data_IF_883010392226
#
_entry.id   IF_883010392226
#
_cell.length_a   1.000
_cell.length_b   1.000
_cell.length_c   1.000
_cell.angle_alpha   90.00
_cell.angle_beta   90.00
_cell.angle_gamma   90.00
#
_symmetry.space_group_name_H-M   'P 1'
#
loop_
_entity.id
_entity.type
_entity.pdbx_description
1 polymer ?
#
# COMPACT_ATOMS: atom_id res chain seq x y z
N UNK A 1 -10.77 46.32 -20.91
CA UNK A 1 -11.06 48.13 -21.44
C UNK A 1 -10.76 48.06 -23.00
N UNK A 2 -9.66 47.51 -23.84
CA UNK A 2 -9.88 47.35 -25.19
C UNK A 2 -10.41 47.14 -25.79
N UNK A 3 -11.56 46.15 -25.68
CA UNK A 3 -12.43 45.64 -26.62
C UNK A 3 -13.60 46.48 -26.24
N UNK A 4 -13.92 47.62 -25.43
CA UNK A 4 -14.90 47.93 -24.97
C UNK A 4 -14.82 49.66 -25.82
N UNK A 5 -13.97 50.08 -26.12
CA UNK A 5 -13.63 50.88 -27.19
C UNK A 5 -13.90 50.92 -28.42
N UNK A 6 -13.25 49.41 -29.08
CA UNK A 6 -13.22 49.29 -30.77
C UNK A 6 -14.97 49.55 -30.44
N UNK A 7 -15.91 48.76 -30.05
CA UNK A 7 -17.31 48.44 -29.91
C UNK A 7 -17.90 50.26 -29.86
N UNK A 8 -17.63 50.78 -29.14
CA UNK A 8 -17.79 52.02 -28.96
C UNK A 8 -17.76 53.09 -30.25
N UNK A 9 -16.66 52.80 -31.08
CA UNK A 9 -16.11 53.52 -32.23
C UNK A 9 -16.77 52.67 -33.47
N UNK A 10 -17.21 51.82 -33.24
CA UNK A 10 -17.61 51.04 -34.72
C UNK A 10 -19.54 51.35 -34.48
N UNK A 11 -19.96 51.77 -33.48
CA UNK A 11 -21.51 52.18 -33.33
C UNK A 11 -21.55 53.28 -33.74
N UNK A 12 -20.85 54.37 -33.56
CA UNK A 12 -20.72 55.67 -33.52
C UNK A 12 -20.25 55.77 -35.06
N UNK A 13 -19.36 55.09 -36.23
CA UNK A 13 -19.28 55.33 -37.40
C UNK A 13 -20.14 54.73 -38.36
N UNK A 14 -20.89 53.92 -37.80
CA UNK A 14 -22.05 53.46 -38.56
C UNK A 14 -23.23 54.40 -38.03
N UNK A 15 -23.73 55.45 -36.93
CA UNK A 15 -24.22 56.18 -36.83
C UNK A 15 -23.99 57.49 -37.83
N UNK A 16 -22.42 57.68 -37.58
CA UNK A 16 -22.42 59.09 -38.49
C UNK A 16 -22.36 58.58 -40.10
N UNK A 17 -21.84 57.12 -40.67
CA UNK A 17 -22.19 57.35 -41.67
C UNK A 17 -23.66 56.93 -41.92
N UNK A 18 -24.92 56.82 -41.63
CA UNK A 18 -25.97 56.56 -41.82
C UNK A 18 -26.26 58.10 -41.96
N UNK A 19 -26.16 59.05 -41.11
CA UNK A 19 -26.35 60.25 -40.95
C UNK A 19 -25.61 61.18 -42.15
N UNK A 20 -24.39 60.84 -42.99
CA UNK A 20 -24.10 61.23 -43.63
C UNK A 20 -25.10 60.67 -44.93
N UNK A 21 -25.13 59.11 -45.63
CA UNK A 21 -26.02 58.84 -46.14
C UNK A 21 -27.14 60.14 -46.45
N UNK A 22 -27.85 60.25 -45.09
CA UNK A 22 -29.35 61.19 -45.15
C UNK A 22 -28.72 62.61 -45.73
N UNK A 23 -28.03 62.76 -45.94
CA UNK A 23 -27.02 64.33 -46.03
C UNK A 23 -27.06 65.04 -47.78
N UNK A 24 -26.74 63.94 -48.87
CA UNK A 24 -26.75 63.52 -49.66
C UNK A 24 -27.70 64.08 -50.80
N UNK A 25 -27.76 65.62 -51.33
CA UNK A 25 -28.67 66.29 -52.19
C UNK A 25 -29.73 65.62 -53.12
N UNK A 26 -29.25 64.53 -53.63
CA UNK A 26 -29.38 63.86 -54.96
C UNK A 26 -30.89 62.24 -54.76
N UNK A 27 -30.48 62.24 -53.29
CA UNK A 27 -31.38 61.36 -52.94
C UNK A 27 -32.65 61.78 -52.45
N UNK A 28 -33.26 63.18 -52.00
CA UNK A 28 -34.48 63.50 -51.60
C UNK A 28 -35.09 64.19 -52.89
N UNK A 29 -35.31 63.55 -53.63
CA UNK A 29 -36.25 63.60 -54.91
C UNK A 29 -37.89 63.49 -54.43
N UNK A 30 -39.27 64.31 -54.30
CA UNK A 30 -40.49 63.76 -54.28
C UNK A 30 -41.29 62.93 -55.62
N UNK A 31 -40.64 62.01 -55.53
CA UNK A 31 -40.82 60.27 -56.49
C UNK A 31 -40.85 59.02 -55.68
N UNK A 32 -41.79 58.57 -55.60
CA UNK A 32 -41.88 57.34 -54.78
C UNK A 32 -40.19 56.42 -55.43
N UNK A 33 -40.03 55.44 -54.31
CA UNK A 33 -38.59 54.65 -54.53
C UNK A 33 -37.79 54.64 -54.13
N UNK A 34 -36.69 55.95 -54.12
CA UNK A 34 -35.31 56.39 -53.77
C UNK A 34 -35.04 55.87 -51.75
N UNK A 35 -35.27 56.42 -51.28
CA UNK A 35 -35.49 56.51 -49.96
C UNK A 35 -34.80 55.14 -49.26
N UNK A 36 -36.12 54.28 -49.80
CA UNK A 36 -35.64 52.75 -49.37
C UNK A 36 -34.48 52.28 -50.17
N UNK A 37 -34.18 52.71 -50.74
CA UNK A 37 -32.69 51.40 -51.55
C UNK A 37 -31.79 52.40 -50.97
N UNK A 38 -31.52 53.88 -50.40
CA UNK A 38 -30.76 54.45 -49.72
C UNK A 38 -30.46 53.74 -48.54
N UNK A 39 -31.43 53.42 -47.65
CA UNK A 39 -31.71 52.98 -46.45
C UNK A 39 -31.23 51.81 -46.36
N UNK A 40 -31.47 50.80 -47.17
CA UNK A 40 -31.24 49.68 -48.00
C UNK A 40 -29.79 49.47 -47.45
N UNK A 41 -29.30 50.18 -48.56
CA UNK A 41 -27.56 50.58 -48.78
C UNK A 41 -26.99 50.68 -47.68
N UNK A 42 -27.32 51.39 -46.77
CA UNK A 42 -26.87 51.96 -45.72
C UNK A 42 -26.62 50.57 -44.73
N UNK A 43 -28.00 50.83 -44.52
CA UNK A 43 -28.45 49.09 -43.32
C UNK A 43 -27.10 48.11 -44.46
N UNK A 44 -27.13 47.04 -45.31
CA UNK A 44 -26.03 46.74 -45.70
C UNK A 44 -25.18 46.66 -45.78
N UNK A 45 -24.72 47.79 -46.18
CA UNK A 45 -22.79 48.27 -45.87
C UNK A 45 -22.62 48.18 -43.89
N UNK A 46 -23.67 48.57 -43.07
CA UNK A 46 -23.42 48.22 -41.69
C UNK A 46 -22.92 46.97 -41.09
N UNK A 47 -24.39 46.23 -41.74
CA UNK A 47 -24.19 44.61 -41.36
C UNK A 47 -23.14 44.14 -42.17
N UNK A 48 -22.50 43.94 -43.00
CA UNK A 48 -21.08 43.64 -43.40
C UNK A 48 -19.99 44.17 -42.35
N UNK A 49 -20.01 44.83 -41.90
CA UNK A 49 -18.88 45.66 -40.99
C UNK A 49 -19.03 44.98 -39.95
N UNK A 50 -20.21 45.20 -39.45
CA UNK A 50 -20.63 44.17 -38.12
C UNK A 50 -20.32 42.55 -38.19
N UNK A 51 -20.72 41.94 -39.25
CA UNK A 51 -20.79 40.08 -39.74
C UNK A 51 -19.05 40.44 -39.51
N UNK A 52 -18.11 41.43 -40.56
CA UNK A 52 -16.37 40.88 -40.46
C UNK A 52 -16.14 41.59 -38.85
N UNK A 53 -16.61 42.14 -38.44
CA UNK A 53 -16.08 42.61 -36.65
C UNK A 53 -16.29 41.32 -35.65
N UNK A 54 -17.45 40.31 -35.72
CA UNK A 54 -17.59 39.77 -35.19
C UNK A 54 -16.79 38.27 -35.63
N UNK A 55 -17.10 38.17 -36.62
CA UNK A 55 -15.68 37.22 -37.36
C UNK A 55 -14.84 37.31 -37.03
N UNK A 56 -13.63 38.46 -36.60
CA UNK A 56 -13.01 38.71 -36.03
C UNK A 56 -12.66 38.67 -34.42
N UNK A 57 -13.43 38.84 -34.03
CA UNK A 57 -13.81 38.75 -32.55
C UNK A 57 -13.87 37.11 -32.30
N UNK A 58 -14.53 36.72 -32.97
CA UNK A 58 -15.15 35.43 -32.55
C UNK A 58 -13.51 34.11 -33.35
N UNK A 59 -12.75 34.56 -33.93
CA UNK A 59 -11.27 34.13 -34.49
C UNK A 59 -10.57 34.13 -32.90
N UNK A 60 -10.44 35.49 -33.16
CA UNK A 60 -9.82 35.84 -31.65
C UNK A 60 -9.90 35.10 -29.83
N UNK A 61 -11.30 34.93 -29.90
CA UNK A 61 -11.83 34.22 -28.95
C UNK A 61 -11.43 32.70 -29.03
N UNK A 62 -12.16 32.33 -30.21
CA UNK A 62 -11.44 30.80 -30.36
C UNK A 62 -9.92 30.66 -30.40
N UNK A 63 -8.76 31.25 -30.54
CA UNK A 63 -7.49 31.17 -30.39
C UNK A 63 -6.95 31.53 -28.88
N UNK A 64 -7.76 32.07 -28.30
CA UNK A 64 -7.34 32.41 -27.05
C UNK A 64 -8.18 31.06 -25.95
N UNK A 65 -8.95 30.64 -26.41
CA UNK A 65 -9.61 29.53 -25.89
C UNK A 65 -9.15 28.23 -25.82
N UNK A 66 -8.21 28.28 -26.90
CA UNK A 66 -7.42 27.13 -27.53
C UNK A 66 -6.23 27.06 -26.66
N UNK A 67 -5.54 28.32 -26.48
CA UNK A 67 -4.11 28.13 -25.50
C UNK A 67 -4.57 27.83 -24.52
N UNK A 68 -5.70 28.20 -23.27
CA UNK A 68 -6.38 28.76 -22.05
C UNK A 68 -6.72 26.46 -21.50
N UNK A 69 -7.06 25.95 -23.14
CA UNK A 69 -7.11 24.55 -23.30
C UNK A 69 -6.15 23.91 -23.04
N UNK A 70 -4.85 24.33 -23.58
CA UNK A 70 -3.57 23.89 -23.79
C UNK A 70 -2.50 23.68 -22.52
N UNK A 71 -3.11 24.97 -21.87
CA UNK A 71 -2.42 25.15 -20.52
C UNK A 71 -2.89 24.30 -19.65
N UNK A 72 -4.38 24.08 -19.30
CA UNK A 72 -4.77 23.11 -18.80
C UNK A 72 -5.02 21.84 -18.71
N UNK A 73 -4.79 21.44 -19.89
CA UNK A 73 -3.98 20.01 -20.23
C UNK A 73 -2.28 19.57 -19.71
N UNK A 74 -1.60 20.43 -20.19
CA UNK A 74 0.03 20.65 -19.28
C UNK A 74 -0.22 20.85 -18.02
N UNK A 75 -1.31 22.18 -16.85
CA UNK A 75 -1.43 22.10 -15.63
C UNK A 75 -1.87 20.44 -15.31
N UNK A 76 -2.72 19.78 -15.82
CA UNK A 76 -3.24 18.24 -15.45
C UNK A 76 -2.08 17.16 -15.38
N UNK A 77 -1.49 16.96 -16.75
CA UNK A 77 -0.61 16.53 -17.14
C UNK A 77 0.52 16.56 -15.47
N UNK A 78 1.35 17.47 -15.40
CA UNK A 78 1.87 17.99 -14.18
C UNK A 78 1.23 17.83 -13.12
N UNK A 79 -0.06 17.89 -13.01
CA UNK A 79 -0.59 17.66 -11.27
C UNK A 79 -0.48 15.76 -11.15
N UNK A 80 -0.97 14.98 -12.52
CA UNK A 80 -0.93 13.63 -13.02
C UNK A 80 0.61 12.82 -12.21
N UNK A 81 2.17 13.69 -12.73
CA UNK A 81 3.06 13.42 -12.69
C UNK A 81 3.12 13.70 -11.10
N UNK A 82 2.80 15.01 -10.41
CA UNK A 82 2.85 14.84 -8.74
C UNK A 82 2.05 14.08 -7.92
N UNK A 83 1.13 13.67 -7.87
CA UNK A 83 0.63 12.50 -7.61
C UNK A 83 1.24 11.33 -8.09
N UNK A 84 1.80 10.69 -8.86
CA UNK A 84 2.29 9.64 -9.27
C UNK A 84 3.52 9.56 -8.45
N UNK A 85 4.13 10.47 -8.33
CA UNK A 85 5.62 10.80 -7.86
C UNK A 85 5.06 10.96 -6.39
N UNK A 86 4.23 11.08 -5.51
CA UNK A 86 3.81 11.06 -4.49
C UNK A 86 3.68 9.72 -3.80
N UNK A 87 2.58 8.91 -5.29
CA UNK A 87 2.33 7.26 -5.02
C UNK A 87 3.26 6.65 -5.21
N UNK A 88 5.04 6.28 -5.34
CA UNK A 88 6.04 6.19 -5.50
C UNK A 88 7.00 6.28 -4.62
N UNK A 89 6.52 7.62 -3.96
CA UNK A 89 7.48 8.08 -2.29
C UNK A 89 6.37 7.24 -0.97
N UNK A 90 5.14 7.15 -1.39
CA UNK A 90 4.53 6.60 -0.31
C UNK A 90 4.55 4.86 -0.20
N UNK A 91 4.65 4.36 -1.58
CA UNK A 91 4.82 2.84 -1.45
C UNK A 91 6.67 2.78 -0.83
N UNK A 92 7.56 3.60 -1.49
CA UNK A 92 8.92 3.66 -0.78
C UNK A 92 8.88 3.64 0.89
N UNK A 93 8.24 4.35 1.30
CA UNK A 93 8.23 4.97 2.56
C UNK A 93 7.35 3.20 3.27
N UNK A 94 6.40 2.77 2.20
CA UNK A 94 5.46 1.06 3.32
C UNK A 94 6.33 0.21 3.00
N UNK A 95 7.56 0.51 2.35
CA UNK A 95 8.79 -0.41 2.26
C UNK A 95 9.64 -0.44 3.22
N UNK A 96 9.76 0.63 2.84
CA UNK A 96 10.99 1.21 4.25
C UNK A 96 10.23 0.89 5.76
N UNK A 97 9.19 1.08 5.74
CA UNK A 97 8.56 1.22 7.52
C UNK A 97 8.27 -0.62 7.68
N UNK A 98 8.19 -1.17 6.65
CA UNK A 98 7.81 -2.92 6.53
C UNK A 98 9.00 -3.21 6.66
N UNK A 99 9.93 -2.47 6.57
CA UNK A 99 12.00 -3.38 6.26
C UNK A 99 12.02 -3.06 7.92
N UNK A 100 11.91 -1.81 8.71
CA UNK A 100 12.36 -1.46 9.89
C UNK A 100 11.72 -2.08 10.75
N UNK A 101 10.41 -2.80 10.83
CA UNK A 101 9.53 -3.75 11.32
C UNK A 101 9.62 -4.60 11.83
N UNK A 102 10.82 -5.33 10.51
CA UNK A 102 11.15 -6.78 10.21
C UNK A 102 12.49 -6.99 11.00
N UNK A 103 13.53 -5.58 11.11
CA UNK A 103 14.58 -5.63 11.69
C UNK A 103 14.28 -5.14 13.13
N UNK A 104 13.39 -4.40 13.45
CA UNK A 104 12.88 -4.76 15.25
C UNK A 104 12.22 -5.58 15.34
N UNK A 105 11.52 -6.96 15.34
CA UNK A 105 11.41 -7.67 15.25
C UNK A 105 12.35 -8.89 15.43
N UNK A 106 13.39 -8.85 14.64
CA UNK A 106 14.16 -9.64 14.94
C UNK A 106 15.57 -9.40 15.36
N UNK A 107 15.75 -8.02 15.99
CA UNK A 107 16.88 -7.63 17.01
C UNK A 107 15.70 -7.66 18.41
N UNK A 108 14.37 -7.59 18.55
CA UNK A 108 14.05 -7.74 19.88
C UNK A 108 13.89 -9.20 20.24
N UNK A 109 14.02 -10.10 18.87
CA UNK A 109 14.21 -11.78 19.28
C UNK A 109 15.69 -11.92 19.43
N UNK A 110 16.60 -11.81 18.98
CA UNK A 110 18.02 -11.47 19.43
C UNK A 110 18.37 -11.22 20.86
N UNK A 111 17.87 -10.05 21.34
CA UNK A 111 17.86 -9.59 22.81
C UNK A 111 17.10 -10.62 23.72
N UNK A 112 16.25 -11.43 23.49
CA UNK A 112 15.27 -12.17 23.55
C UNK A 112 16.06 -13.52 24.27
N UNK A 113 16.74 -13.89 23.23
CA UNK A 113 17.58 -15.30 22.76
C UNK A 113 18.67 -14.62 23.92
N UNK A 114 19.25 -13.76 23.92
CA UNK A 114 20.43 -13.22 24.90
C UNK A 114 20.38 -13.19 25.78
N UNK A 115 19.28 -12.83 26.88
CA UNK A 115 18.36 -12.96 28.05
C UNK A 115 18.15 -14.31 28.62
N UNK A 116 17.52 -14.85 28.18
CA UNK A 116 17.47 -16.57 27.83
C UNK A 116 18.92 -17.55 28.03
N UNK A 117 19.93 -17.09 27.33
CA UNK A 117 20.87 -17.38 27.52
C UNK A 117 21.71 -17.00 28.86
N UNK A 118 21.91 -15.90 29.31
CA UNK A 118 22.50 -15.75 30.37
C UNK A 118 21.26 -16.69 31.40
N UNK A 119 20.06 -16.11 31.56
CA UNK A 119 19.31 -16.73 32.52
C UNK A 119 19.36 -18.44 32.61
N UNK A 120 19.69 -18.88 31.26
CA UNK A 120 20.44 -20.82 31.78
C UNK A 120 22.37 -20.43 32.10
N UNK A 121 22.61 -19.86 31.89
CA UNK A 121 24.46 -19.72 32.19
C UNK A 121 24.56 -19.41 33.90
N UNK A 122 23.44 -18.69 34.44
CA UNK A 122 23.73 -18.07 35.59
C UNK A 122 22.29 -18.08 36.47
N UNK A 123 22.36 -19.11 37.62
CA UNK A 123 21.30 -19.49 38.56
C UNK A 123 20.65 -18.10 39.42
N UNK A 124 21.26 -17.36 39.11
CA UNK A 124 20.65 -15.63 40.02
C UNK A 124 20.00 -15.32 39.11
N UNK A 125 20.55 -15.12 37.90
CA UNK A 125 19.54 -14.07 36.97
C UNK A 125 18.87 -15.00 36.33
N UNK A 126 18.91 -16.37 36.57
CA UNK A 126 17.32 -17.16 36.23
C UNK A 126 16.41 -16.72 37.60
N UNK A 127 16.59 -16.56 38.74
CA UNK A 127 15.25 -15.94 39.63
C UNK A 127 14.58 -15.00 39.39
N UNK A 128 15.00 -14.20 38.79
CA UNK A 128 14.01 -12.82 37.62
C UNK A 128 12.73 -13.39 37.13
N UNK A 129 13.10 -14.91 36.55
CA UNK A 129 12.26 -15.38 35.52
C UNK A 129 11.21 -16.36 36.46
N UNK A 130 10.01 -16.18 36.57
CA UNK A 130 9.67 -17.38 37.36
C UNK A 130 9.38 -18.33 36.98
N UNK A 131 9.52 -19.66 37.59
CA UNK A 131 9.64 -20.54 37.23
C UNK A 131 8.80 -21.13 36.30
N UNK A 132 8.10 -22.27 35.13
CA UNK A 132 7.60 -22.64 34.81
C UNK A 132 6.58 -23.43 35.35
N UNK A 133 6.72 -24.16 36.26
CA UNK A 133 6.07 -24.98 37.35
C UNK A 133 6.78 -24.83 38.68
N UNK A 134 5.64 -24.69 39.86
CA UNK A 134 6.65 -24.88 41.27
C UNK A 134 7.30 -25.55 41.45
N UNK A 135 8.34 -25.81 42.08
CA UNK A 135 8.87 -26.88 42.62
C UNK A 135 10.06 -27.13 41.63
N UNK A 136 10.48 -26.68 40.70
CA UNK A 136 11.37 -27.42 39.65
C UNK A 136 13.12 -27.29 40.75
N UNK A 137 13.20 -28.41 40.25
CA UNK A 137 14.97 -27.88 40.23
C UNK A 137 15.59 -27.14 39.43
N UNK A 138 16.77 -26.16 39.51
CA UNK A 138 17.58 -24.93 38.97
C UNK A 138 17.83 -25.81 37.69
N UNK A 139 18.39 -27.21 37.44
CA UNK A 139 18.22 -28.48 36.17
C UNK A 139 17.17 -28.20 35.39
N UNK A 140 15.73 -28.38 36.01
CA UNK A 140 14.81 -28.29 34.89
C UNK A 140 14.16 -27.38 34.48
N UNK A 141 14.09 -25.84 35.37
CA UNK A 141 14.21 -24.67 34.58
C UNK A 141 14.94 -24.72 33.96
N UNK A 142 16.13 -24.68 33.90
CA UNK A 142 16.94 -24.89 32.70
C UNK A 142 16.52 -25.25 31.63
N UNK A 143 16.20 -26.80 31.64
CA UNK A 143 15.95 -27.63 30.21
C UNK A 143 14.34 -26.63 29.71
N UNK A 144 13.64 -25.83 30.57
CA UNK A 144 12.59 -25.52 29.76
C UNK A 144 12.24 -24.07 29.31
N UNK A 145 13.44 -23.39 29.93
CA UNK A 145 14.34 -22.42 29.45
C UNK A 145 14.48 -22.47 27.89
N UNK A 146 15.63 -23.47 28.21
CA UNK A 146 15.88 -24.20 26.79
C UNK A 146 14.76 -24.75 25.89
N UNK A 147 13.73 -25.61 26.36
CA UNK A 147 12.73 -26.17 25.48
C UNK A 147 11.62 -24.82 24.63
N UNK A 148 11.40 -23.74 25.48
CA UNK A 148 11.03 -22.57 24.80
C UNK A 148 11.93 -22.24 24.20
N UNK A 149 13.41 -21.94 24.02
CA UNK A 149 14.24 -21.69 22.95
C UNK A 149 14.03 -22.26 21.55
N UNK A 150 13.86 -23.80 21.44
CA UNK A 150 13.52 -24.44 20.24
C UNK A 150 12.30 -24.71 19.81
N UNK A 151 11.41 -24.26 20.75
CA UNK A 151 9.85 -24.10 21.00
C UNK A 151 9.67 -22.35 19.86
N UNK A 152 10.27 -21.50 20.29
CA UNK A 152 9.91 -19.88 19.91
C UNK A 152 11.06 -19.98 18.38
N UNK A 153 12.30 -20.86 18.06
CA UNK A 153 12.84 -20.72 17.01
C UNK A 153 12.36 -21.62 15.76
N UNK A 154 11.50 -22.78 16.29
CA UNK A 154 11.03 -23.56 15.25
C UNK A 154 10.18 -22.78 14.44
N UNK A 155 8.70 -22.47 15.76
CA UNK A 155 7.67 -21.34 15.46
C UNK A 155 8.12 -20.20 14.35
N UNK A 156 9.32 -19.81 14.34
CA UNK A 156 10.02 -18.52 13.36
C UNK A 156 10.33 -19.27 12.07
N UNK A 157 10.75 -20.30 12.51
CA UNK A 157 11.50 -20.98 11.01
C UNK A 157 10.14 -21.17 10.49
N UNK A 158 8.61 -21.70 11.08
CA UNK A 158 7.67 -21.49 9.81
C UNK A 158 6.95 -20.57 9.88
N UNK A 159 7.31 -19.42 10.90
CA UNK A 159 6.25 -18.12 10.65
C UNK A 159 7.06 -17.60 9.18
N UNK A 160 8.38 -17.40 8.81
CA UNK A 160 9.00 -16.94 7.79
C UNK A 160 9.03 -18.04 6.66
N UNK A 161 8.08 -18.61 6.76
CA UNK A 161 7.87 -20.11 5.63
C UNK A 161 9.08 -20.73 5.03
N UNK A 162 9.96 -21.01 6.25
CA UNK A 162 11.06 -21.24 6.02
C UNK A 162 10.51 -23.41 5.66
N UNK A 163 9.85 -23.34 6.88
CA UNK A 163 8.96 -24.56 7.20
C UNK A 163 7.50 -24.98 6.65
N UNK A 164 7.44 -25.68 5.59
CA UNK A 164 5.77 -26.17 6.01
C UNK A 164 4.86 -26.39 7.42
N UNK A 165 3.91 -26.71 7.19
CA UNK A 165 3.23 -27.15 8.40
C UNK A 165 3.60 -28.91 8.22
N UNK A 166 3.83 -29.29 7.45
CA UNK A 166 4.60 -31.07 7.32
C UNK A 166 5.72 -30.88 7.85
N UNK A 167 6.58 -30.43 7.09
CA UNK A 167 8.13 -30.59 7.69
C UNK A 167 8.12 -30.18 8.76
N UNK A 168 7.57 -28.89 9.07
CA UNK A 168 7.38 -28.77 11.08
C UNK A 168 7.03 -29.38 11.51
N UNK A 169 5.65 -30.23 11.16
CA UNK A 169 4.75 -31.40 11.96
C UNK A 169 6.27 -32.32 12.13
N UNK A 170 7.08 -32.91 10.79
CA UNK A 170 8.36 -33.58 11.15
C UNK A 170 8.97 -33.44 12.15
N UNK A 171 9.82 -32.59 11.34
CA UNK A 171 10.64 -31.47 13.12
C UNK A 171 10.57 -31.99 14.40
N UNK A 172 8.64 -31.40 15.19
CA UNK A 172 8.02 -31.25 16.29
C UNK A 172 7.75 -32.74 16.51
N UNK A 173 7.46 -33.84 15.73
CA UNK A 173 7.57 -35.60 16.38
C UNK A 173 9.04 -35.77 17.04
N UNK A 174 9.66 -35.10 16.45
CA UNK A 174 11.28 -35.57 16.90
C UNK A 174 11.24 -34.92 18.48
N UNK A 175 11.09 -33.84 18.49
CA UNK A 175 11.56 -32.95 19.70
C UNK A 175 10.01 -32.93 20.94
N UNK A 176 8.65 -33.38 20.43
CA UNK A 176 8.16 -34.28 21.43
C UNK A 176 8.57 -35.49 22.07
N UNK A 177 9.72 -36.13 21.61
CA UNK A 177 9.68 -37.19 22.31
C UNK A 177 10.65 -36.85 23.42
N UNK A 178 11.38 -35.62 24.12
CA UNK A 178 11.73 -35.89 25.20
C UNK A 178 11.04 -34.91 26.07
N UNK A 179 11.20 -36.03 27.62
CA UNK A 179 10.53 -35.85 28.65
C UNK A 179 10.47 -34.33 28.86
N UNK A 180 11.67 -33.69 29.11
CA UNK A 180 11.36 -31.89 29.09
C UNK A 180 10.73 -31.47 28.46
N UNK A 181 10.93 -31.55 27.18
CA UNK A 181 10.26 -30.76 26.50
C UNK A 181 8.79 -30.69 26.45
N UNK A 182 7.77 -32.29 26.69
CA UNK A 182 6.65 -32.40 27.38
C UNK A 182 5.85 -31.46 28.66
N UNK A 183 6.95 -32.12 29.54
CA UNK A 183 6.99 -31.12 31.31
C UNK A 183 6.82 -29.48 30.78
N UNK A 184 7.81 -29.34 29.80
CA UNK A 184 7.72 -27.54 29.18
C UNK A 184 6.67 -27.19 29.16
N UNK A 185 5.85 -28.00 27.87
CA UNK A 185 4.33 -27.57 27.13
C UNK A 185 3.85 -27.71 28.31
N UNK A 186 3.27 -28.80 29.32
CA UNK A 186 2.54 -28.55 29.93
C UNK A 186 1.86 -27.27 30.39
N UNK A 187 3.73 -27.35 31.28
CA UNK A 187 3.41 -26.62 32.28
C UNK A 187 3.30 -25.06 31.93
N UNK A 188 3.58 -24.91 30.11
CA UNK A 188 3.44 -23.24 29.63
C UNK A 188 1.79 -23.77 29.13
N UNK A 189 0.75 -24.12 29.24
CA UNK A 189 -0.38 -24.07 28.83
C UNK A 189 -1.24 -23.17 29.53
N UNK A 190 -1.02 -22.78 30.28
CA UNK A 190 -1.94 -21.58 31.04
C UNK A 190 -1.88 -20.25 30.28
N UNK A 191 -0.46 -20.04 29.69
CA UNK A 191 0.52 -18.79 29.14
C UNK A 191 -0.20 -19.12 27.64
N UNK A 192 -0.22 -19.85 27.02
CA UNK A 192 -0.76 -20.64 25.62
C UNK A 192 -1.96 -20.40 25.87
N UNK A 193 -2.87 -20.59 26.73
CA UNK A 193 -4.62 -20.53 26.71
C UNK A 193 -4.98 -18.97 26.62
N UNK A 194 -4.34 -18.07 26.85
CA UNK A 194 -4.57 -16.05 26.72
C UNK A 194 -4.15 -15.69 25.69
N UNK A 195 -3.63 -16.77 24.84
CA UNK A 195 -3.21 -16.01 23.29
C UNK A 195 -3.95 -15.69 22.41
N UNK A 196 -4.29 -15.12 21.70
CA UNK A 196 -5.25 -14.86 20.50
C UNK A 196 -5.27 -15.84 19.57
N UNK A 197 -7.03 -16.71 19.54
CA UNK A 197 -6.51 -17.88 18.82
C UNK A 197 -6.63 -17.02 16.97
N UNK A 198 -6.25 -16.37 16.44
CA UNK A 198 -6.24 -15.89 15.26
C UNK A 198 -4.14 -15.36 14.79
N UNK A 199 -3.63 -15.89 16.13
CA UNK A 199 -2.54 -15.36 16.05
C UNK A 199 -1.25 -16.42 15.53
N UNK A 200 -0.32 -16.07 14.76
CA UNK A 200 0.22 -17.44 13.80
C UNK A 200 0.97 -18.16 14.99
N UNK A 201 1.49 -17.91 16.10
CA UNK A 201 1.86 -18.83 17.61
C UNK A 201 0.82 -19.71 17.73
N UNK A 202 -0.54 -19.37 17.53
CA UNK A 202 -1.86 -20.62 18.12
C UNK A 202 -1.68 -21.39 17.11
N UNK A 203 -1.56 -21.16 16.01
CA UNK A 203 -1.55 -22.21 14.69
C UNK A 203 -0.01 -23.14 14.86
N UNK A 204 0.99 -22.05 15.19
CA UNK A 204 2.06 -23.53 15.50
C UNK A 204 1.72 -23.88 17.00
N UNK A 205 1.28 -23.81 17.81
CA UNK A 205 0.95 -24.30 18.74
C UNK A 205 0.34 -25.97 18.40
N UNK A 206 -0.95 -25.77 17.45
CA UNK A 206 -1.67 -26.64 17.47
C UNK A 206 -1.04 -27.84 16.83
N UNK A 207 -0.04 -27.22 15.87
CA UNK A 207 1.03 -28.58 15.10
C UNK A 207 1.84 -29.09 16.62
N UNK A 208 2.28 -28.64 17.71
CA UNK A 208 2.80 -29.36 18.48
C UNK A 208 2.13 -30.24 19.15
N UNK A 209 0.78 -29.52 19.40
CA UNK A 209 -0.65 -30.81 20.25
C UNK A 209 -0.65 -32.05 19.36
N UNK A 210 -0.92 -31.54 18.20
CA UNK A 210 -0.64 -33.03 17.05
C UNK A 210 0.33 -33.26 16.87
N UNK A 211 1.97 -33.17 17.08
CA UNK A 211 2.89 -33.60 16.75
C UNK A 211 2.72 -35.02 18.48
N UNK A 212 2.61 -34.17 19.43
CA UNK A 212 2.52 -35.03 20.83
C UNK A 212 0.99 -36.02 20.31
N UNK A 213 -0.11 -35.90 19.61
CA UNK A 213 -1.17 -36.94 19.66
C UNK A 213 -0.76 -37.83 19.25
N UNK A 214 0.34 -37.63 17.98
CA UNK A 214 0.36 -38.61 17.19
C UNK A 214 1.71 -39.49 18.01
N UNK A 215 2.45 -38.97 18.16
CA UNK A 215 3.77 -39.04 19.61
C UNK A 215 3.58 -40.23 20.18
N UNK A 216 2.07 -40.43 21.20
CA UNK A 216 1.01 -40.79 21.95
C UNK A 216 0.39 -42.26 21.77
N UNK A 217 0.06 -42.04 19.83
CA UNK A 217 -0.79 -43.46 19.74
C UNK A 217 0.32 -43.89 18.94
N UNK A 218 1.71 -43.68 18.89
CA UNK A 218 2.64 -44.52 18.41
C UNK A 218 3.20 -45.40 19.20
N UNK A 219 2.96 -46.49 19.46
CA UNK A 219 3.41 -47.68 20.35
C UNK A 219 5.12 -47.45 20.67
N UNK A 220 5.88 -47.65 21.14
CA UNK A 220 7.78 -47.53 21.06
C UNK A 220 8.31 -47.77 19.98
N UNK A 221 8.73 -47.12 18.75
CA UNK A 221 9.33 -47.85 17.46
C UNK A 221 10.71 -48.91 18.35
N UNK A 222 10.66 -49.91 18.47
CA UNK A 222 11.18 -50.66 18.90
C UNK A 222 12.65 -51.07 17.38
N UNK A 223 13.56 -50.30 17.35
CA UNK A 223 14.54 -50.10 16.29
C UNK A 223 14.70 -52.26 15.75
N UNK A 224 14.45 -52.26 14.85
CA UNK A 224 14.58 -53.56 14.10
C UNK A 224 15.82 -53.48 14.03
N UNK A 225 16.81 -54.18 15.00
CA UNK A 225 17.94 -54.57 15.00
C UNK A 225 18.68 -56.05 14.07
N UNK A 226 17.83 -55.66 13.60
CA UNK A 226 18.03 -57.29 12.85
C UNK A 226 18.57 -57.10 11.52
N UNK A 227 19.05 -55.75 11.39
CA UNK A 227 19.72 -55.38 9.94
C UNK A 227 21.11 -54.90 10.40
N UNK A 228 21.81 -55.69 11.72
CA UNK A 228 22.86 -54.86 11.79
C UNK A 228 23.65 -56.37 12.10
N UNK A 229 23.02 -57.45 12.45
CA UNK A 229 23.67 -59.07 12.32
C UNK A 229 23.60 -59.71 11.06
N UNK A 230 23.32 -59.00 9.65
CA UNK A 230 23.81 -59.92 8.76
C UNK A 230 24.63 -59.88 7.84
N UNK A 231 25.88 -59.56 7.86
CA UNK A 231 26.69 -59.13 6.70
C UNK A 231 28.26 -59.48 7.45
N UNK A 232 28.48 -60.35 8.48
CA UNK A 232 29.96 -61.23 8.82
C UNK A 232 29.43 -62.52 8.92
N UNK A 233 29.36 -62.89 8.06
CA UNK A 233 30.49 -64.68 7.47
C UNK A 233 29.83 -65.13 6.03
N UNK A 234 30.44 -65.47 5.27
CA UNK A 234 31.70 -66.33 5.21
C UNK A 234 32.20 -66.07 3.88
N UNK A 235 33.49 -67.34 2.98
CA UNK A 235 34.65 -68.15 3.91
C UNK A 235 35.95 -67.27 2.55
#
# INVERSE_FOLDING_TARGET
MRNLGVVLTAGAACVLFSLIMTMVPGLRTPGSGNAGQAYGAAASSTAVLVLFYMARTLRLQRDETSLQREELELQRAEMRLQRAELELQRDEMRRSAGELHRSAEADLRHLHMDLLKMSIGDPELAEVWPAFAPELTPKENRQYLYANLIYCHSMLAHKLEMLDDREALGHLRYIVRSPAFRGYWESARSMRAEMDPASHERRFAALVDEALTQSNAQAPYAPNLRLIEGQHNEP
#
